data_IF_125586991332
#
_entry.id   IF_125586991332
#
_cell.length_a   1.000
_cell.length_b   1.000
_cell.length_c   1.000
_cell.angle_alpha   90.00
_cell.angle_beta   90.00
_cell.angle_gamma   90.00
#
_symmetry.space_group_name_H-M   'P 1'
#
loop_
_entity.id
_entity.type
_entity.pdbx_description
1 polymer ?
#
# COMPACT_ATOMS: atom_id res chain seq x y z
N UNK A 1 -10.80 -25.39 1.71
CA UNK A 1 -12.43 -24.77 1.51
C UNK A 1 -12.31 -23.36 1.50
N UNK A 2 -12.36 -22.76 0.77
CA UNK A 2 -12.54 -21.32 0.80
C UNK A 2 -13.34 -20.77 1.53
N UNK A 3 -13.91 -20.75 1.97
CA UNK A 3 -15.51 -20.59 3.33
C UNK A 3 -13.98 -20.80 4.67
N UNK A 4 -14.14 -22.36 4.89
CA UNK A 4 -13.12 -21.91 5.97
C UNK A 4 -11.97 -21.57 6.02
N UNK A 5 -11.26 -21.08 4.70
CA UNK A 5 -9.85 -20.46 5.05
C UNK A 5 -10.69 -18.91 5.15
N UNK A 6 -11.61 -18.50 4.53
CA UNK A 6 -12.25 -17.49 4.89
C UNK A 6 -12.20 -16.92 6.55
N UNK A 7 -12.99 -17.89 6.70
CA UNK A 7 -12.91 -17.85 8.82
C UNK A 7 -11.71 -17.67 9.17
N UNK A 8 -10.86 -18.05 8.86
CA UNK A 8 -9.60 -18.27 9.48
C UNK A 8 -9.25 -16.80 9.31
N UNK A 9 -8.98 -16.71 7.83
CA UNK A 9 -8.52 -14.61 7.27
C UNK A 9 -9.48 -13.69 8.29
N UNK A 10 -10.75 -14.08 9.04
CA UNK A 10 -11.56 -12.76 9.88
C UNK A 10 -11.01 -12.98 10.78
N UNK A 11 -10.52 -13.86 11.42
CA UNK A 11 -9.92 -14.22 12.86
C UNK A 11 -9.50 -13.13 13.24
N UNK A 12 -9.91 -12.36 14.15
CA UNK A 12 -9.50 -10.93 14.92
C UNK A 12 -8.10 -11.32 15.06
N UNK A 13 -6.99 -10.61 15.17
CA UNK A 13 -5.85 -10.75 15.85
C UNK A 13 -5.49 -9.95 16.99
N UNK A 14 -4.65 -10.25 17.93
CA UNK A 14 -4.87 -9.61 19.60
C UNK A 14 -4.70 -7.61 19.55
N UNK A 15 -5.75 -7.28 19.92
CA UNK A 15 -5.92 -6.24 20.04
C UNK A 15 -4.32 -5.48 20.62
N UNK A 16 -3.80 -5.89 21.64
CA UNK A 16 -2.85 -5.10 22.02
C UNK A 16 -1.29 -5.17 21.20
N UNK A 17 -1.15 -6.09 20.10
CA UNK A 17 -0.16 -5.38 19.35
C UNK A 17 -0.09 -4.18 18.57
N UNK A 18 1.36 -4.14 18.21
CA UNK A 18 1.68 -2.45 17.90
C UNK A 18 0.64 -2.30 16.66
N UNK A 19 0.80 -1.26 15.75
CA UNK A 19 0.44 -0.85 14.45
C UNK A 19 1.05 -1.87 13.37
N UNK A 20 2.55 -2.11 13.52
CA UNK A 20 3.59 -2.77 12.72
C UNK A 20 2.83 -4.22 12.78
N UNK A 21 3.01 -4.69 14.19
CA UNK A 21 2.47 -5.91 14.28
C UNK A 21 1.45 -6.42 13.83
N UNK A 22 0.08 -5.43 14.14
CA UNK A 22 -1.14 -5.79 13.08
C UNK A 22 -1.16 -5.97 11.98
N UNK A 23 -0.16 -5.33 10.79
CA UNK A 23 -0.14 -4.82 10.06
C UNK A 23 0.81 -6.23 9.35
N UNK A 24 1.98 -6.79 10.13
CA UNK A 24 2.40 -7.79 9.63
C UNK A 24 1.34 -9.39 9.81
N UNK A 25 0.35 -9.28 10.41
CA UNK A 25 -0.73 -9.86 11.25
C UNK A 25 -1.65 -10.09 9.69
N UNK A 26 -1.84 -9.12 9.77
CA UNK A 26 -2.85 -9.19 8.47
C UNK A 26 -2.65 -9.47 7.20
N UNK A 27 -1.47 -9.24 6.89
CA UNK A 27 -0.58 -9.70 5.71
C UNK A 27 -0.62 -11.08 5.49
N UNK A 28 -0.16 -11.86 6.81
CA UNK A 28 0.24 -13.13 6.81
C UNK A 28 -1.07 -14.35 6.87
N UNK A 29 -2.23 -13.24 7.43
CA UNK A 29 -3.32 -13.71 7.35
C UNK A 29 -4.16 -13.99 5.35
N UNK A 30 -4.02 -12.99 5.00
CA UNK A 30 -3.88 -12.36 3.41
C UNK A 30 -3.10 -13.89 2.98
N UNK A 31 -2.25 -14.16 3.16
CA UNK A 31 -1.35 -15.48 2.70
C UNK A 31 -1.78 -17.00 2.47
N UNK A 32 -2.18 -16.97 3.96
CA UNK A 32 -2.59 -18.41 4.36
C UNK A 32 -3.94 -18.21 4.22
N UNK A 33 -4.98 -17.23 3.47
CA UNK A 33 -6.06 -17.28 2.04
C UNK A 33 -5.60 -17.69 1.27
N UNK A 34 -4.31 -17.69 0.64
CA UNK A 34 -3.86 -18.15 -0.89
C UNK A 34 -4.25 -17.18 -1.72
N UNK A 35 -4.42 -15.65 -1.09
CA UNK A 35 -4.54 -14.41 -1.88
C UNK A 35 -3.42 -14.37 -3.05
N UNK A 36 -3.86 -13.48 -4.29
CA UNK A 36 -3.17 -13.43 -5.35
C UNK A 36 -3.05 -11.53 -5.45
N UNK A 37 -4.27 -11.43 -5.00
CA UNK A 37 -4.32 -9.84 -4.74
C UNK A 37 -4.19 -9.42 -3.53
N UNK A 38 -3.70 -8.37 -2.98
CA UNK A 38 -3.65 -7.70 -1.60
C UNK A 38 -4.23 -6.52 -1.85
N UNK A 39 -4.76 -5.12 -1.00
CA UNK A 39 -5.26 -4.29 -1.29
C UNK A 39 -4.46 -4.24 0.26
N UNK A 40 -3.42 -2.94 0.27
CA UNK A 40 -3.02 -2.47 1.43
C UNK A 40 -3.48 -0.98 1.72
N UNK A 41 -4.34 -0.95 2.76
CA UNK A 41 -5.38 0.78 2.63
C UNK A 41 -4.11 0.91 3.99
N UNK A 42 -3.42 2.09 3.63
CA UNK A 42 -2.56 3.12 4.44
C UNK A 42 -1.75 2.38 5.46
N UNK A 43 -1.25 1.01 4.79
CA UNK A 43 -0.65 0.15 5.78
C UNK A 43 0.69 0.77 6.69
N UNK A 44 1.34 2.25 6.28
CA UNK A 44 2.38 2.39 6.93
C UNK A 44 1.77 3.60 7.93
N UNK A 45 0.63 4.32 7.45
CA UNK A 45 0.15 5.30 7.99
C UNK A 45 0.47 5.06 9.91
N UNK A 46 0.97 6.26 10.69
CA UNK A 46 0.87 6.37 12.15
C UNK A 46 1.73 5.43 12.80
N UNK A 47 2.51 4.79 11.76
CA UNK A 47 3.89 3.38 11.90
C UNK A 47 5.54 4.90 11.89
N UNK A 48 5.84 4.48 12.67
CA UNK A 48 7.33 5.18 13.42
C UNK A 48 8.37 4.29 12.02
N UNK A 49 9.55 5.46 11.23
CA UNK A 49 9.98 5.13 10.21
C UNK A 49 10.72 3.69 10.01
N UNK A 50 10.97 3.27 11.07
CA UNK A 50 11.80 1.72 11.24
C UNK A 50 10.69 0.97 10.52
N UNK A 51 9.70 0.83 11.53
CA UNK A 51 8.36 -0.10 11.43
C UNK A 51 8.05 0.20 9.73
N UNK A 52 7.53 1.57 9.32
CA UNK A 52 7.11 1.50 8.15
C UNK A 52 8.30 0.76 6.91
N UNK A 53 9.63 1.31 7.19
CA UNK A 53 10.32 1.07 6.62
C UNK A 53 10.08 -0.98 6.25
N UNK A 54 9.92 -1.79 7.45
CA UNK A 54 10.23 -2.98 7.25
C UNK A 54 8.95 -3.45 6.48
N UNK A 55 7.55 -2.39 7.09
CA UNK A 55 6.25 -3.33 6.36
C UNK A 55 6.47 -3.11 4.84
N UNK A 56 6.87 -1.76 4.38
CA UNK A 56 7.48 -2.18 2.65
C UNK A 56 8.07 -2.78 2.58
N UNK A 57 9.68 -3.45 3.12
CA UNK A 57 10.12 -4.19 2.61
C UNK A 57 9.51 -5.74 2.06
N UNK A 58 8.55 -6.10 3.51
CA UNK A 58 7.74 -7.32 3.43
C UNK A 58 6.61 -7.08 2.41
N UNK A 59 5.81 -5.90 2.08
CA UNK A 59 5.23 -5.84 0.90
C UNK A 59 5.69 -6.08 -0.36
N UNK A 60 7.04 -5.50 -0.90
CA UNK A 60 7.25 -6.18 -1.73
C UNK A 60 8.31 -7.01 -2.24
N UNK A 61 8.57 -7.74 -1.28
CA UNK A 61 9.02 -8.80 -1.12
C UNK A 61 7.87 -10.04 -1.90
N UNK A 62 6.85 -9.61 -1.05
CA UNK A 62 5.87 -10.53 -1.23
C UNK A 62 5.31 -10.35 -2.52
N UNK A 63 5.36 -9.19 -3.39
CA UNK A 63 5.45 -9.00 -4.56
C UNK A 63 6.54 -9.96 -5.45
N UNK A 64 7.55 -9.55 -5.11
CA UNK A 64 8.69 -9.99 -6.45
C UNK A 64 8.66 -11.75 -6.00
N UNK A 65 8.69 -12.28 -4.82
CA UNK A 65 8.84 -13.58 -4.68
C UNK A 65 7.60 -14.65 -4.88
N UNK A 66 6.14 -13.77 -4.30
CA UNK A 66 5.31 -15.26 -4.55
C UNK A 66 4.43 -14.29 -5.63
N UNK A 67 4.79 -13.30 -6.36
CA UNK A 67 3.49 -13.12 -7.30
C UNK A 67 2.87 -12.17 -7.17
N UNK A 68 2.10 -11.95 -5.83
CA UNK A 68 1.12 -10.75 -6.00
C UNK A 68 1.09 -10.07 -6.12
N UNK A 69 0.06 -9.35 -6.01
CA UNK A 69 -0.13 -8.48 -6.88
C UNK A 69 -0.27 -7.20 -5.87
N UNK A 70 0.14 -6.10 -6.00
CA UNK A 70 -1.17 -5.11 -4.69
C UNK A 70 -1.29 -3.62 -5.12
N UNK A 71 -2.13 -4.05 -4.46
CA UNK A 71 -3.01 -1.89 -4.66
C UNK A 71 -2.45 -1.42 -3.10
N UNK A 72 -1.71 -0.68 -3.52
CA UNK A 72 -1.52 0.58 -2.01
C UNK A 72 -2.00 1.49 -2.28
N UNK A 73 -2.45 1.80 -0.93
CA UNK A 73 -2.92 3.25 -0.72
C UNK A 73 -2.38 4.10 0.31
N UNK A 74 -2.10 4.98 -0.13
CA UNK A 74 -1.47 5.65 0.69
C UNK A 74 -1.65 7.82 0.31
N UNK A 75 -1.87 8.41 1.55
CA UNK A 75 -1.19 10.04 0.97
C UNK A 75 0.36 10.18 0.94
N UNK A 76 1.20 9.11 1.71
CA UNK A 76 2.48 9.61 1.52
C UNK A 76 2.77 9.35 0.21
N UNK A 77 3.37 10.33 -0.84
CA UNK A 77 3.82 10.31 -2.23
C UNK A 77 5.29 9.81 -2.31
N UNK A 78 5.80 9.70 -1.16
CA UNK A 78 7.60 8.91 -1.36
C UNK A 78 6.97 7.42 -1.07
N UNK A 79 6.41 7.08 -0.29
CA UNK A 79 6.19 5.85 0.15
C UNK A 79 5.83 5.20 -1.26
N UNK A 80 4.18 5.96 -1.78
CA UNK A 80 4.28 5.82 -3.07
C UNK A 80 4.92 5.31 -4.46
N UNK A 81 5.99 6.36 -4.37
CA UNK A 81 7.25 6.16 -5.25
C UNK A 81 7.88 4.68 -5.07
N UNK A 82 8.56 4.66 -3.76
CA UNK A 82 8.87 3.36 -3.21
C UNK A 82 8.56 1.93 -4.05
N UNK A 83 7.50 2.08 -3.35
CA UNK A 83 6.46 0.71 -3.29
C UNK A 83 5.95 -0.12 -4.98
N UNK A 84 5.17 1.32 -5.97
CA UNK A 84 4.57 1.31 -7.00
C UNK A 84 5.20 1.30 -8.16
N UNK A 85 4.82 0.73 -9.34
CA UNK A 85 5.52 0.61 -10.48
C UNK A 85 4.29 1.99 -11.25
N UNK A 86 3.15 1.68 -10.94
CA UNK A 86 1.75 2.39 -11.55
C UNK A 86 1.66 2.97 -10.23
N UNK A 87 0.64 4.68 -10.73
CA UNK A 87 -0.03 5.14 -9.86
C UNK A 87 -1.72 5.75 -10.36
N UNK A 88 -2.46 6.22 -9.54
CA UNK A 88 -3.30 6.46 -9.66
C UNK A 88 -4.00 7.53 -8.65
N UNK A 89 -3.94 8.92 -9.29
CA UNK A 89 -4.13 10.13 -8.19
C UNK A 89 -5.42 10.59 -7.90
N UNK A 90 -6.28 10.27 -6.89
CA UNK A 90 -7.93 10.53 -6.59
C UNK A 90 -7.89 11.50 -5.74
N UNK A 91 -9.29 12.48 -6.01
CA UNK A 91 -9.83 13.33 -5.68
C UNK A 91 -11.28 13.42 -5.52
N UNK A 92 -12.20 13.31 -3.91
CA UNK A 92 -13.43 13.62 -4.14
C UNK A 92 -14.12 12.43 -5.02
N UNK A 93 -13.31 11.07 -4.85
CA UNK A 93 -14.14 9.84 -5.42
C UNK A 93 -13.71 9.51 -6.71
N UNK A 94 -13.26 11.16 -7.75
CA UNK A 94 -12.72 10.76 -8.94
C UNK A 94 -11.02 10.74 -9.33
N UNK A 95 -10.82 9.66 -10.13
CA UNK A 95 -9.64 9.52 -10.77
C UNK A 95 -9.22 10.63 -11.62
N UNK A 96 -7.96 11.53 -11.42
CA UNK A 96 -7.60 12.93 -12.10
C UNK A 96 -6.79 12.60 -13.17
N UNK A 97 -5.54 11.44 -12.53
CA UNK A 97 -5.09 11.09 -13.45
C UNK A 97 -4.37 9.52 -13.19
N UNK A 98 -3.55 8.95 -14.10
CA UNK A 98 -3.07 7.43 -13.87
C UNK A 98 -1.93 7.35 -14.99
N UNK A 99 -0.60 6.90 -14.66
CA UNK A 99 0.18 6.26 -15.27
C UNK A 99 1.12 5.40 -15.04
N UNK A 100 2.26 5.56 -15.56
CA UNK A 100 3.48 4.93 -14.83
C UNK A 100 4.15 6.25 -13.96
N UNK A 101 4.81 5.55 -12.69
CA UNK A 101 4.89 5.84 -11.43
C UNK A 101 5.76 7.58 -11.77
N UNK A 102 7.21 7.11 -12.75
CA UNK A 102 7.94 8.11 -13.15
C UNK A 102 7.52 9.21 -14.14
N UNK A 103 6.46 8.61 -14.71
CA UNK A 103 6.40 9.78 -15.81
C UNK A 103 4.99 10.79 -14.90
N UNK A 104 4.09 10.16 -13.87
CA UNK A 104 3.27 10.91 -13.23
C UNK A 104 3.55 11.91 -12.39
N UNK A 105 5.14 11.49 -11.86
CA UNK A 105 5.95 12.67 -10.79
C UNK A 105 6.53 13.25 -11.51
N UNK A 106 7.38 12.74 -12.51
CA UNK A 106 7.82 13.84 -13.43
C UNK A 106 7.36 14.94 -14.50
N UNK A 107 6.49 14.22 -14.76
CA UNK A 107 5.57 14.87 -15.51
C UNK A 107 3.96 15.18 -15.19
N UNK A 108 3.36 15.89 -14.45
CA UNK A 108 2.06 15.72 -13.66
C UNK A 108 1.23 16.46 -14.72
N UNK A 109 0.46 16.22 -14.71
CA UNK A 109 -0.47 16.86 -16.14
C UNK A 109 -1.43 17.57 -15.09
N UNK A 110 -2.30 17.52 -13.87
CA UNK A 110 -3.37 18.08 -13.33
C UNK A 110 -2.87 18.65 -12.43
N UNK A 111 -2.89 20.21 -12.14
CA UNK A 111 -3.21 21.16 -11.28
C UNK A 111 -2.77 20.28 -9.74
N UNK A 112 -3.71 19.95 -9.35
CA UNK A 112 -4.52 18.79 -8.09
C UNK A 112 -2.51 18.18 -7.61
N UNK A 113 -1.84 16.75 -8.72
CA UNK A 113 -1.49 16.59 -8.77
C UNK A 113 -0.16 17.23 -8.34
N UNK A 114 0.76 18.41 -9.43
CA UNK A 114 1.51 19.36 -9.13
C UNK A 114 1.53 19.51 -7.59
N UNK A 115 0.01 20.13 -6.93
CA UNK A 115 0.32 20.37 -5.55
C UNK A 115 0.71 19.47 -4.70
N UNK A 116 0.02 18.35 -4.81
CA UNK A 116 0.76 17.36 -3.67
C UNK A 116 1.95 16.89 -4.35
N UNK A 117 2.53 17.23 -5.01
CA UNK A 117 4.32 16.79 -5.22
C UNK A 117 4.66 17.64 -4.52
N UNK A 118 4.23 19.07 -4.62
CA UNK A 118 5.12 20.29 -3.86
C UNK A 118 5.08 20.16 -2.59
N UNK A 119 3.47 20.12 -2.29
CA UNK A 119 3.34 19.78 -0.62
C UNK A 119 4.47 18.56 0.11
N UNK A 120 4.34 17.64 -0.57
CA UNK A 120 5.45 16.90 -0.36
C UNK A 120 6.83 16.64 -0.69
N UNK A 121 7.32 18.12 -0.84
CA UNK A 121 8.63 18.68 -1.34
C UNK A 121 9.59 17.36 -2.35
N UNK A 122 8.52 16.94 -3.48
CA UNK A 122 9.39 16.46 -4.24
C UNK A 122 9.72 17.14 -5.56
N UNK A 123 8.68 18.23 -6.04
CA UNK A 123 9.18 19.10 -7.01
C UNK A 123 9.47 20.32 -6.19
#
# INVERSE_FOLDING_TARGET
>A
DKVGLDRKCREHYPNELSGGQRQRVAIAQALLCDTKFLIADEPVSALDVTIQAQIIRLLLKLHQEMGISILFISHDLRVVYQMCDRVMIMRSGEILEQGDIDEIYNHPKTDYTKLLLEAANII
#
